data_IF_651821619915
#
_entry.id   IF_651821619915
#
_cell.length_a   1.000
_cell.length_b   1.000
_cell.length_c   1.000
_cell.angle_alpha   90.00
_cell.angle_beta   90.00
_cell.angle_gamma   90.00
#
_symmetry.space_group_name_H-M   'P 1'
#
loop_
_entity.id
_entity.type
_entity.pdbx_description
1 polymer ?
#
# COMPACT_ATOMS: atom_id res chain seq x y z
N UNK A 1 -3.86 38.48 -3.06
CA UNK A 1 -4.59 37.72 -1.89
C UNK A 1 -5.12 36.66 -1.83
N UNK A 2 -4.80 35.55 -2.90
CA UNK A 2 -4.96 34.15 -2.88
C UNK A 2 -4.13 33.12 -1.96
N UNK A 3 -2.90 33.63 -2.26
CA UNK A 3 -1.61 32.63 -1.12
C UNK A 3 -1.54 32.37 0.36
N UNK A 4 -2.18 33.23 0.98
CA UNK A 4 -2.70 33.20 2.65
C UNK A 4 -3.74 32.49 2.82
N UNK A 5 -4.56 32.26 2.25
CA UNK A 5 -5.73 31.48 2.37
C UNK A 5 -5.40 30.18 2.81
N UNK A 6 -4.87 29.84 1.55
CA UNK A 6 -4.70 28.38 1.39
C UNK A 6 -3.44 27.90 2.80
N UNK A 7 -2.52 28.04 3.08
CA UNK A 7 -1.38 27.98 3.99
C UNK A 7 -2.50 28.22 4.90
N UNK A 8 -3.29 28.44 5.57
CA UNK A 8 -4.09 29.05 6.21
C UNK A 8 -5.17 27.58 6.44
N UNK A 9 -5.87 27.33 5.69
CA UNK A 9 -6.81 26.08 5.68
C UNK A 9 -6.12 24.88 5.97
N UNK A 10 -4.55 25.21 5.34
CA UNK A 10 -3.83 23.49 5.11
C UNK A 10 -3.46 23.09 7.04
N UNK A 11 -2.78 24.70 7.57
CA UNK A 11 -2.85 24.35 8.71
C UNK A 11 -4.10 23.92 9.67
N UNK A 12 -5.55 24.19 9.79
CA UNK A 12 -6.71 23.86 10.55
C UNK A 12 -7.00 22.40 10.59
N UNK A 13 -6.54 22.06 9.01
CA UNK A 13 -6.74 20.17 9.11
C UNK A 13 -5.71 19.87 9.37
N UNK A 14 -4.67 19.99 9.71
CA UNK A 14 -3.66 19.66 10.80
C UNK A 14 -3.77 19.55 12.29
N UNK A 15 -4.47 20.73 12.36
CA UNK A 15 -4.93 20.94 14.19
C UNK A 15 -5.79 20.41 14.37
N UNK A 16 -6.88 20.00 13.92
CA UNK A 16 -8.26 19.06 14.08
C UNK A 16 -8.18 17.70 13.90
N UNK A 17 -7.12 17.24 13.75
CA UNK A 17 -6.67 15.75 13.50
C UNK A 17 -7.85 14.70 13.39
N UNK A 18 -8.54 15.89 12.07
CA UNK A 18 -9.81 15.39 11.35
C UNK A 18 -9.35 14.50 10.69
N UNK A 19 -8.60 13.09 10.44
CA UNK A 19 -8.35 12.42 9.48
C UNK A 19 -9.23 11.59 9.23
N UNK A 20 -10.42 11.70 8.98
CA UNK A 20 -11.22 10.72 8.62
C UNK A 20 -10.61 9.51 7.91
N UNK A 21 -10.56 8.29 8.90
CA UNK A 21 -10.48 7.11 7.91
C UNK A 21 -10.70 6.64 6.67
N UNK A 22 -10.44 6.81 5.54
CA UNK A 22 -10.69 7.10 3.99
C UNK A 22 -11.19 5.55 4.00
N UNK A 23 -12.36 5.79 4.12
CA UNK A 23 -13.28 4.24 3.37
C UNK A 23 -12.87 3.21 2.43
N UNK A 24 -13.03 1.99 2.48
CA UNK A 24 -12.56 1.41 1.82
C UNK A 24 -13.38 1.62 0.47
N UNK A 25 -12.64 1.44 -0.67
CA UNK A 25 -12.79 1.72 -2.08
C UNK A 25 -14.12 0.38 -2.61
N UNK A 26 -15.00 0.46 -2.89
CA UNK A 26 -15.61 -0.89 -3.80
C UNK A 26 -14.74 -1.96 -4.49
N UNK A 27 -14.66 -3.26 -4.40
CA UNK A 27 -14.11 -3.54 -5.35
C UNK A 27 -14.49 -3.40 -6.91
N UNK A 28 -13.41 -2.55 -6.82
CA UNK A 28 -13.11 -2.07 -8.44
C UNK A 28 -13.09 -3.14 -9.47
N UNK A 29 -12.96 -3.08 -10.87
CA UNK A 29 -13.26 -3.21 -12.20
C UNK A 29 -11.31 -4.00 -11.94
N UNK A 30 -11.03 -5.19 -12.57
CA UNK A 30 -9.66 -5.54 -12.72
C UNK A 30 -8.35 -4.39 -13.15
N UNK A 31 -7.75 -4.59 -12.53
CA UNK A 31 -6.55 -3.51 -12.65
C UNK A 31 -6.02 -3.51 -13.90
N UNK A 32 -5.97 -2.40 -14.69
CA UNK A 32 -5.17 -3.16 -16.07
C UNK A 32 -3.60 -3.01 -16.10
N UNK A 33 -3.39 -3.78 -17.02
CA UNK A 33 -1.78 -3.97 -17.21
C UNK A 33 -0.77 -2.56 -16.63
N UNK A 34 0.19 -3.00 -15.80
CA UNK A 34 1.26 -1.68 -15.13
C UNK A 34 0.33 -0.91 -14.43
N UNK A 35 -0.84 -1.14 -14.07
CA UNK A 35 -1.70 -0.58 -13.13
C UNK A 35 -0.36 -0.37 -10.98
N UNK A 36 -0.74 0.39 -10.55
CA UNK A 36 -0.30 0.26 -9.49
C UNK A 36 -1.30 -0.34 -8.56
N UNK A 37 -1.20 -1.76 -7.67
CA UNK A 37 -2.30 -1.96 -6.64
C UNK A 37 -1.49 -1.40 -5.30
N UNK A 38 -2.66 -1.29 -4.10
CA UNK A 38 -1.94 -1.29 -2.78
C UNK A 38 -2.69 -1.85 -1.29
N UNK A 39 -1.73 -2.42 -0.81
CA UNK A 39 -2.73 -2.65 0.84
C UNK A 39 -1.69 -2.47 1.87
N UNK A 40 -2.24 -1.91 3.06
CA UNK A 40 -1.76 -1.71 4.05
C UNK A 40 -0.24 -0.68 4.15
N UNK A 41 0.06 0.29 3.02
CA UNK A 41 1.23 1.05 3.02
C UNK A 41 2.40 0.12 2.04
N UNK A 42 1.61 -0.92 1.42
CA UNK A 42 2.47 -1.53 0.34
C UNK A 42 2.02 -1.68 -0.77
N UNK A 43 2.65 -1.64 -1.99
CA UNK A 43 2.35 -1.65 -3.35
C UNK A 43 3.02 -2.71 -4.12
N UNK A 44 2.81 -2.87 -5.70
CA UNK A 44 2.72 -3.76 -6.41
C UNK A 44 2.29 -3.58 -7.50
N UNK A 45 3.31 -3.51 -8.50
CA UNK A 45 3.16 -3.24 -9.64
C UNK A 45 2.52 -4.96 -10.36
N UNK A 46 1.22 -4.20 -11.27
CA UNK A 46 0.24 -5.37 -12.07
C UNK A 46 1.35 -5.85 -13.49
N UNK A 47 2.42 -6.27 -13.59
CA UNK A 47 3.02 -6.93 -14.34
C UNK A 47 3.05 -7.81 -15.35
N UNK A 48 1.91 -8.69 -15.34
CA UNK A 48 1.14 -9.34 -16.36
C UNK A 48 -0.39 -9.12 -16.16
N UNK A 49 -0.74 -9.77 -17.00
CA UNK A 49 -2.61 -9.98 -16.82
C UNK A 49 -3.15 -11.17 -16.04
N UNK A 50 -3.76 -10.61 -14.55
CA UNK A 50 -4.27 -11.73 -13.85
C UNK A 50 -5.58 -12.18 -14.24
N UNK A 51 -5.91 -13.23 -14.06
CA UNK A 51 -7.50 -13.94 -13.91
C UNK A 51 -8.35 -12.78 -12.99
N UNK A 52 -10.15 -13.01 -13.18
CA UNK A 52 -10.55 -12.07 -12.35
C UNK A 52 -10.99 -13.01 -11.17
N UNK A 53 -10.53 -14.10 -10.99
CA UNK A 53 -10.61 -15.14 -9.81
C UNK A 53 -9.26 -14.52 -8.87
N UNK A 54 -8.07 -14.33 -9.52
CA UNK A 54 -7.30 -14.32 -8.97
C UNK A 54 -7.28 -12.31 -8.29
N UNK A 55 -7.84 -11.74 -8.87
CA UNK A 55 -8.01 -9.99 -8.38
C UNK A 55 -9.43 -10.32 -7.60
N UNK A 56 -10.20 -10.97 -7.59
CA UNK A 56 -10.90 -11.19 -6.43
C UNK A 56 -10.54 -11.01 -5.48
N UNK A 57 -9.70 -12.72 -4.98
CA UNK A 57 -8.92 -12.64 -3.94
C UNK A 57 -8.15 -12.06 -3.49
N UNK A 58 -7.44 -11.08 -4.18
CA UNK A 58 -6.49 -10.24 -4.08
C UNK A 58 -7.74 -9.42 -3.12
N UNK A 59 -8.58 -9.21 -4.24
CA UNK A 59 -9.44 -7.93 -3.35
C UNK A 59 -10.01 -8.32 -1.97
N UNK A 60 -10.47 -9.32 -1.95
CA UNK A 60 -11.03 -10.03 -0.64
C UNK A 60 -9.66 -10.00 1.26
N UNK A 61 -8.76 -9.95 0.20
CA UNK A 61 -6.97 -9.94 0.72
C UNK A 61 -6.71 -8.34 1.18
N UNK A 62 -7.82 -7.48 0.53
CA UNK A 62 -7.57 -6.07 0.73
C UNK A 62 -6.72 -5.37 -0.27
N UNK A 63 -6.14 -5.59 -1.46
CA UNK A 63 -5.87 -4.94 -2.32
C UNK A 63 -6.61 -4.27 -2.67
N UNK A 64 -5.95 -3.15 -3.79
CA UNK A 64 -7.06 -2.04 -4.42
C UNK A 64 -6.01 -1.19 -5.48
N UNK A 65 -6.96 -0.95 -6.46
CA UNK A 65 -6.16 -0.25 -7.30
C UNK A 65 -6.07 1.38 -6.60
N UNK A 66 -4.72 2.09 -7.49
CA UNK A 66 -4.61 3.23 -6.86
C UNK A 66 -5.04 4.36 -8.34
N UNK A 67 -5.91 4.65 -7.95
CA UNK A 67 -6.90 5.36 -8.71
C UNK A 67 -6.24 6.93 -9.37
N UNK A 68 -5.44 7.35 -8.01
CA UNK A 68 -5.24 8.83 -7.65
C UNK A 68 -3.50 8.77 -8.78
N UNK A 69 -3.25 9.62 -9.72
CA UNK A 69 -1.76 9.69 -10.43
C UNK A 69 -1.07 10.24 -9.61
N UNK A 70 -1.42 10.98 -8.64
CA UNK A 70 -0.37 11.50 -7.78
C UNK A 70 -0.40 11.22 -6.24
N UNK A 71 -0.46 9.81 -5.90
CA UNK A 71 -0.30 9.65 -4.59
C UNK A 71 0.64 9.60 -3.72
N UNK A 72 0.42 10.96 -2.70
CA UNK A 72 1.45 11.18 -1.79
C UNK A 72 1.66 10.12 -0.52
N UNK A 73 1.01 9.13 -0.89
CA UNK A 73 0.69 7.61 0.28
C UNK A 73 2.40 7.46 0.37
N UNK A 74 3.47 7.30 1.27
CA UNK A 74 4.15 6.37 1.45
C UNK A 74 4.09 4.80 1.16
N UNK A 75 4.56 4.41 -0.07
CA UNK A 75 4.36 3.13 0.00
C UNK A 75 5.49 1.97 -0.19
N UNK A 76 5.58 0.83 0.22
CA UNK A 76 7.56 0.17 0.12
C UNK A 76 6.43 -0.73 -0.95
N UNK A 77 7.12 -0.61 -2.25
CA UNK A 77 7.39 -1.52 -3.37
C UNK A 77 7.45 -2.95 -2.98
N UNK A 78 6.56 -3.70 -3.64
CA UNK A 78 7.17 -4.86 -3.58
C UNK A 78 7.45 -5.18 -5.32
N UNK A 79 8.49 -6.06 -5.37
CA UNK A 79 9.17 -6.67 -6.76
C UNK A 79 8.36 -7.13 -7.61
N UNK A 80 8.94 -6.86 -8.76
CA UNK A 80 7.87 -6.88 -10.26
C UNK A 80 7.35 -8.45 -9.97
N UNK A 81 8.33 -9.44 -9.92
CA UNK A 81 8.06 -10.80 -9.72
C UNK A 81 7.19 -11.08 -8.79
N UNK A 82 6.68 -10.44 -7.46
CA UNK A 82 6.11 -10.64 -6.63
C UNK A 82 4.48 -11.40 -7.41
N UNK A 83 3.91 -10.68 -8.65
CA UNK A 83 2.77 -10.94 -8.82
C UNK A 83 3.17 -11.93 -9.44
N UNK A 84 4.28 -11.95 -10.06
CA UNK A 84 4.44 -13.50 -11.35
C UNK A 84 4.46 -14.86 -10.22
N UNK A 85 4.83 -14.47 -8.88
CA UNK A 85 4.98 -16.07 -8.40
C UNK A 85 3.32 -16.29 -7.92
N UNK A 86 2.09 -15.44 -7.39
CA UNK A 86 1.13 -15.26 -7.11
C UNK A 86 0.04 -15.66 -8.62
N UNK A 87 0.21 -15.39 -9.71
CA UNK A 87 -0.02 -15.86 -11.03
C UNK A 87 0.50 -17.15 -11.28
N UNK A 88 1.15 -17.70 -10.70
CA UNK A 88 2.06 -19.31 -10.75
C UNK A 88 1.48 -20.23 -9.81
N UNK A 89 1.39 -19.94 -9.17
CA UNK A 89 0.47 -20.46 -7.71
C UNK A 89 -0.43 -21.03 -7.91
N UNK A 90 -0.79 -22.17 -7.17
CA UNK A 90 -2.01 -23.00 -7.51
C UNK A 90 -2.99 -22.26 -6.46
N UNK A 91 -4.61 -22.22 -6.58
CA UNK A 91 -5.27 -21.49 -5.83
C UNK A 91 -4.96 -21.93 -3.97
N UNK A 92 -4.56 -22.92 -3.84
CA UNK A 92 -4.60 -23.82 -2.80
C UNK A 92 -3.67 -22.92 -1.82
N UNK A 93 -2.03 -22.97 -2.30
CA UNK A 93 -0.95 -22.24 -2.33
C UNK A 93 -1.01 -20.93 -1.54
N UNK A 94 -2.40 -20.18 -2.22
CA UNK A 94 -1.96 -18.22 -2.75
C UNK A 94 -1.88 -18.18 -1.41
N UNK A 95 -2.41 -18.50 -0.02
CA UNK A 95 -2.82 -17.96 0.88
C UNK A 95 -1.43 -18.14 1.74
N UNK A 96 -0.91 -18.83 1.93
CA UNK A 96 0.39 -19.36 2.10
C UNK A 96 1.25 -18.61 1.94
N UNK A 97 1.69 -18.63 0.29
CA UNK A 97 2.21 -17.70 -0.76
C UNK A 97 2.09 -16.29 -0.22
N UNK A 98 1.04 -15.75 0.08
CA UNK A 98 0.77 -14.36 0.05
C UNK A 98 1.20 -14.03 1.97
N UNK A 99 0.61 -14.46 2.88
CA UNK A 99 0.88 -14.68 4.33
C UNK A 99 2.50 -14.70 4.43
N UNK A 100 3.26 -15.29 3.87
CA UNK A 100 4.28 -15.13 3.83
C UNK A 100 5.41 -13.98 3.69
N UNK A 101 4.82 -13.71 2.20
CA UNK A 101 4.74 -12.69 1.11
C UNK A 101 4.82 -11.34 2.09
N UNK A 102 3.77 -11.50 2.57
CA UNK A 102 3.07 -10.23 3.76
C UNK A 102 4.12 -10.42 5.08
N UNK A 103 4.16 -11.17 5.75
CA UNK A 103 5.16 -11.54 6.46
C UNK A 103 6.48 -10.76 6.78
N UNK A 104 7.19 -11.15 5.03
CA UNK A 104 8.45 -10.48 5.61
C UNK A 104 8.44 -9.16 4.66
N UNK A 105 7.67 -8.40 4.35
CA UNK A 105 7.53 -6.64 4.17
C UNK A 105 7.35 -6.39 5.61
N UNK A 106 6.70 -7.08 6.58
CA UNK A 106 6.16 -6.66 7.90
C UNK A 106 8.05 -6.72 8.66
N UNK A 107 7.80 -7.68 8.37
CA UNK A 107 9.94 -7.77 9.22
C UNK A 107 10.75 -6.85 8.33
N UNK A 108 10.51 -6.64 7.12
CA UNK A 108 11.73 -5.30 6.35
C UNK A 108 11.30 -4.33 7.23
N UNK A 109 9.75 -3.89 7.22
CA UNK A 109 9.18 -3.11 8.15
C UNK A 109 9.66 -2.43 9.57
N UNK A 110 9.24 -3.64 10.24
CA UNK A 110 10.10 -3.52 11.71
C UNK A 110 12.21 -3.07 11.43
N UNK A 111 12.57 -3.64 10.25
CA UNK A 111 14.34 -3.36 10.69
C UNK A 111 13.90 -2.53 10.39
N UNK A 112 13.48 -1.79 9.08
CA UNK A 112 13.47 -0.17 8.71
C UNK A 112 13.55 0.60 9.75
N UNK A 113 12.65 0.56 10.63
CA UNK A 113 12.02 1.29 11.92
C UNK A 113 12.54 1.19 12.93
N UNK A 114 13.19 0.12 13.25
CA UNK A 114 14.45 -0.03 14.63
C UNK A 114 15.89 0.87 14.20
N UNK A 115 16.21 0.45 12.26
CA UNK A 115 17.61 1.37 12.19
C UNK A 115 16.85 2.85 12.40
N UNK A 116 15.99 3.36 11.87
CA UNK A 116 15.89 4.71 12.04
C UNK A 116 14.98 5.78 13.05
N UNK A 117 15.42 4.77 14.10
CA UNK A 117 15.12 4.97 15.86
C UNK A 117 16.07 5.85 16.04
N UNK A 118 16.16 7.33 15.91
CA UNK A 118 17.02 7.98 16.58
C UNK A 118 17.73 7.40 18.20
N UNK A 119 18.79 7.30 17.86
CA UNK A 119 19.87 7.25 19.19
C UNK A 119 18.90 8.25 20.43
N UNK A 120 18.21 7.93 21.28
CA UNK A 120 18.19 9.42 22.11
C UNK A 120 19.58 9.79 22.85
N UNK A 121 20.27 10.66 22.49
CA UNK A 121 21.04 10.85 23.15
C UNK A 121 20.52 11.54 24.81
N UNK A 122 21.73 9.82 25.09
CA UNK A 122 21.16 9.80 27.18
C UNK A 122 22.15 11.71 27.20
N UNK A 123 21.32 13.05 27.60
CA UNK A 123 21.36 13.80 28.32
C UNK A 123 22.15 13.58 29.76
N UNK A 124 23.34 13.40 30.08
CA UNK A 124 24.13 13.59 30.79
C UNK A 124 24.06 14.82 31.32
#
# INVERSE_FOLDING_TARGET
>A
MKMIYEKFRDGIRNLFNIRQKRRVSPVGSRPAKDSWICRGGVKMLVSHDMDNTLWQWLALNGWRKITVPNDRRRYRRLPKEALRILIKAPQEELDDIHSRMMAAVERSAAKASAASRPRRAGSR
#
